data_IF_931489962507
#
_entry.id   IF_931489962507
#
_cell.length_a   1.000
_cell.length_b   1.000
_cell.length_c   1.000
_cell.angle_alpha   90.00
_cell.angle_beta   90.00
_cell.angle_gamma   90.00
#
_symmetry.space_group_name_H-M   'P 1'
#
loop_
_entity.id
_entity.type
_entity.pdbx_description
1 polymer ?
#
# COMPACT_ATOMS: atom_id res chain seq x y z
N UNK A 1 5.99 -0.99 -23.79
CA UNK A 1 4.64 -1.39 -22.72
C UNK A 1 5.41 -0.12 -21.45
N UNK A 2 4.25 0.20 -20.47
CA UNK A 2 4.77 1.48 -18.98
C UNK A 2 5.06 -0.16 -18.18
N UNK A 3 5.89 0.20 -17.62
CA UNK A 3 6.28 -0.19 -16.06
C UNK A 3 6.40 0.05 -15.09
N UNK A 4 5.29 0.04 -14.57
CA UNK A 4 5.34 0.99 -13.19
C UNK A 4 5.75 0.04 -12.32
N UNK A 5 6.35 0.03 -10.97
CA UNK A 5 6.70 -0.56 -10.04
C UNK A 5 5.67 0.10 -9.14
N UNK A 6 5.25 -0.32 -7.71
CA UNK A 6 4.81 -0.04 -6.30
C UNK A 6 5.64 -1.14 -5.33
N UNK A 7 6.76 -0.57 -4.76
CA UNK A 7 7.41 -0.95 -3.79
C UNK A 7 6.60 -0.71 -2.28
N UNK A 8 6.08 -1.75 -1.59
CA UNK A 8 5.92 -1.23 -0.22
C UNK A 8 6.19 -2.01 0.56
N UNK A 9 7.07 -1.85 1.66
CA UNK A 9 7.19 -2.16 3.05
C UNK A 9 6.49 -3.01 3.62
N UNK A 10 6.21 -4.27 3.98
CA UNK A 10 6.06 -5.32 4.57
C UNK A 10 5.83 -5.09 6.37
N UNK A 11 4.16 -4.29 6.77
CA UNK A 11 4.42 -4.11 7.99
C UNK A 11 5.21 -3.34 8.77
N UNK A 12 5.73 -2.04 8.13
CA UNK A 12 7.13 -1.43 8.20
C UNK A 12 7.44 -0.84 9.43
N UNK A 13 6.48 -0.58 10.10
CA UNK A 13 6.66 0.29 11.26
C UNK A 13 6.99 -1.19 12.71
N UNK A 14 5.66 -2.19 12.13
CA UNK A 14 6.28 -3.77 12.73
C UNK A 14 7.40 -3.49 13.19
N UNK A 15 7.99 -4.42 11.25
CA UNK A 15 9.45 -4.71 11.63
C UNK A 15 10.67 -3.73 11.40
N UNK A 16 10.33 -2.54 11.79
CA UNK A 16 11.22 -1.83 12.35
C UNK A 16 11.49 -1.48 13.87
N UNK A 17 10.38 -1.68 14.29
CA UNK A 17 10.62 -2.09 16.13
C UNK A 17 11.40 -3.39 16.25
N UNK A 18 10.77 -3.90 15.35
CA UNK A 18 11.24 -5.49 16.05
C UNK A 18 13.21 -5.50 16.01
N UNK A 19 13.24 -4.62 14.55
CA UNK A 19 14.69 -4.37 14.51
C UNK A 19 15.57 -4.00 15.54
N UNK A 20 14.98 -2.38 15.95
CA UNK A 20 15.22 -2.05 17.22
C UNK A 20 15.45 -2.28 18.29
N UNK A 21 14.30 -3.42 19.12
CA UNK A 21 14.54 -3.82 19.75
C UNK A 21 13.64 -5.08 19.80
N UNK A 22 15.22 -6.36 19.63
CA UNK A 22 14.66 -7.10 19.36
C UNK A 22 14.13 -8.38 20.41
N UNK A 23 14.51 -7.48 22.14
CA UNK A 23 13.96 -8.31 23.19
C UNK A 23 12.40 -8.09 23.45
N UNK A 24 11.92 -7.03 23.14
CA UNK A 24 10.40 -6.73 23.76
C UNK A 24 9.68 -6.68 22.17
N UNK A 25 9.81 -6.08 21.20
CA UNK A 25 8.89 -5.85 19.88
C UNK A 25 9.79 -7.13 19.43
N UNK A 26 11.09 -7.79 19.09
CA UNK A 26 11.03 -8.78 18.33
C UNK A 26 10.84 -10.01 18.82
N UNK A 27 10.52 -10.41 20.23
CA UNK A 27 10.02 -11.83 20.77
C UNK A 27 8.18 -11.80 20.60
N UNK A 28 7.97 -10.12 20.36
CA UNK A 28 6.14 -10.19 20.40
C UNK A 28 5.50 -10.80 19.19
N UNK A 29 4.89 -11.94 19.34
CA UNK A 29 3.97 -11.99 18.26
C UNK A 29 2.85 -11.19 17.64
N UNK A 30 2.25 -10.92 19.14
CA UNK A 30 1.24 -9.51 19.21
C UNK A 30 1.38 -8.25 19.40
N UNK A 31 1.76 -7.76 18.33
CA UNK A 31 2.57 -6.21 18.23
C UNK A 31 1.86 -5.32 17.61
N UNK A 32 1.46 -4.14 18.55
CA UNK A 32 0.60 -2.90 18.16
C UNK A 32 2.23 -1.90 18.64
N UNK A 33 1.85 -1.33 17.28
CA UNK A 33 3.59 0.07 17.31
C UNK A 33 2.14 1.10 16.88
N UNK A 34 2.84 2.43 18.20
CA UNK A 34 2.05 3.30 17.80
C UNK A 34 1.84 4.16 19.39
N UNK A 35 0.76 4.60 19.92
CA UNK A 35 0.10 5.30 21.23
C UNK A 35 0.75 4.51 22.84
N UNK A 36 0.69 5.13 23.14
CA UNK A 36 1.08 4.17 24.50
C UNK A 36 -0.50 4.07 25.58
N UNK A 37 -0.32 2.50 25.94
CA UNK A 37 -1.59 2.05 26.82
C UNK A 37 -2.15 3.10 27.75
N UNK A 38 -3.35 3.30 28.16
CA UNK A 38 -4.24 4.75 28.80
C UNK A 38 -3.89 5.82 28.07
N UNK A 39 -3.18 6.18 26.89
CA UNK A 39 -3.19 7.21 26.13
C UNK A 39 -4.09 8.04 25.04
N UNK A 40 -4.22 8.65 24.55
CA UNK A 40 -5.30 9.16 23.48
C UNK A 40 -4.89 8.36 22.35
N UNK A 41 -3.39 7.78 21.91
CA UNK A 41 -2.48 7.57 20.82
C UNK A 41 -3.57 6.51 19.83
N UNK A 42 -3.02 6.73 18.89
CA UNK A 42 -3.50 5.66 18.04
C UNK A 42 -2.28 4.28 17.37
N UNK A 43 -2.94 3.57 16.92
CA UNK A 43 -2.52 2.54 16.11
C UNK A 43 -1.89 3.02 14.94
N UNK A 44 -0.11 2.65 14.51
CA UNK A 44 0.42 3.40 13.76
C UNK A 44 0.22 2.00 12.61
N UNK A 45 0.88 1.04 13.04
CA UNK A 45 1.03 0.15 12.88
C UNK A 45 0.41 -1.19 13.55
N UNK A 46 0.02 -2.73 13.15
CA UNK A 46 0.13 -4.11 13.81
C UNK A 46 0.38 -4.88 13.28
N UNK A 47 0.72 -5.75 14.08
CA UNK A 47 1.76 -7.61 13.15
C UNK A 47 0.24 -8.14 12.61
N UNK A 48 0.28 -8.72 11.70
CA UNK A 48 -0.19 -9.70 10.77
C UNK A 48 -1.18 -10.08 11.84
N UNK A 49 -0.61 -10.97 12.97
CA UNK A 49 -1.14 -12.01 14.02
C UNK A 49 -2.33 -11.20 14.62
N UNK A 50 -2.05 -9.89 14.93
CA UNK A 50 -2.65 -8.86 15.80
C UNK A 50 -3.56 -8.39 14.74
N UNK A 51 -3.78 -7.74 13.66
CA UNK A 51 -4.38 -7.70 12.83
C UNK A 51 -5.81 -9.05 12.79
N UNK A 52 -5.49 -10.25 12.88
CA UNK A 52 -6.67 -10.82 12.91
C UNK A 52 -7.30 -11.20 13.90
N UNK A 53 -7.19 -10.26 15.15
CA UNK A 53 -8.21 -9.93 15.94
C UNK A 53 -8.56 -8.83 15.79
N UNK A 54 -9.21 -8.33 14.42
CA UNK A 54 -9.45 -6.89 14.23
C UNK A 54 -8.69 -5.81 14.43
N UNK A 55 -7.75 -5.95 14.61
CA UNK A 55 -6.87 -4.97 15.22
C UNK A 55 -6.54 -4.00 13.65
N UNK A 56 -6.54 -2.73 13.67
CA UNK A 56 -6.22 -1.87 11.93
C UNK A 56 -5.93 -0.60 12.83
N UNK A 57 -4.81 0.00 11.56
CA UNK A 57 -4.15 1.48 11.67
C UNK A 57 -5.40 2.45 11.83
N UNK A 58 -4.47 3.38 12.53
CA UNK A 58 -5.66 4.65 12.72
C UNK A 58 -6.91 4.66 13.88
N UNK A 59 -7.08 2.99 14.34
CA UNK A 59 -7.80 2.59 15.86
C UNK A 59 -7.09 3.07 17.06
N UNK A 60 -8.05 3.50 17.78
CA UNK A 60 -7.45 4.20 19.00
C UNK A 60 -6.75 3.13 19.71
N UNK A 61 -5.54 3.40 20.74
CA UNK A 61 -4.94 2.16 21.44
C UNK A 61 -5.90 1.39 22.45
N UNK A 62 -7.05 2.39 23.05
CA UNK A 62 -8.01 1.69 24.29
C UNK A 62 -9.05 1.05 23.36
N UNK A 63 -9.29 0.58 21.70
CA UNK A 63 -10.49 -0.42 21.24
C UNK A 63 -9.52 -1.27 20.98
N UNK A 64 -8.22 -0.83 20.42
CA UNK A 64 -7.48 -2.42 19.96
C UNK A 64 -6.62 -3.19 21.06
N UNK A 65 -6.45 -2.66 22.37
CA UNK A 65 -6.39 -3.79 23.38
C UNK A 65 -7.43 -3.97 24.17
N UNK A 66 -8.92 -3.70 23.99
CA UNK A 66 -10.04 -4.17 24.00
C UNK A 66 -10.12 -5.49 22.93
N UNK A 67 -10.03 -5.52 21.91
CA UNK A 67 -9.89 -6.24 20.66
C UNK A 67 -8.98 -7.61 20.94
N UNK A 68 -7.61 -7.17 21.35
CA UNK A 68 -6.27 -8.32 21.59
C UNK A 68 -5.57 -7.59 22.66
N UNK A 69 -6.42 -7.86 23.96
CA UNK A 69 -5.96 -7.66 25.53
C UNK A 69 -4.56 -7.78 25.55
N UNK A 70 -4.05 -9.32 24.89
CA UNK A 70 -2.51 -9.85 25.17
C UNK A 70 -1.43 -9.12 24.61
N UNK A 71 -1.54 -7.75 23.73
CA UNK A 71 -0.84 -7.14 22.27
C UNK A 71 0.36 -6.49 23.47
N UNK A 72 1.52 -7.03 22.72
CA UNK A 72 2.35 -5.62 23.01
C UNK A 72 2.40 -4.71 22.81
N UNK A 73 2.49 -3.21 23.36
CA UNK A 73 2.35 -1.55 22.72
C UNK A 73 3.53 -1.30 22.46
N UNK A 74 4.36 -0.71 21.74
CA UNK A 74 5.69 0.03 21.86
C UNK A 74 5.61 1.60 20.89
N UNK A 75 5.87 2.29 21.19
CA UNK A 75 6.83 3.49 20.54
C UNK A 75 6.91 3.40 19.01
N UNK A 76 6.25 4.09 18.41
CA UNK A 76 6.76 4.07 17.20
C UNK A 76 8.44 4.56 17.06
N UNK A 77 9.35 3.80 16.37
CA UNK A 77 10.89 4.05 16.67
C UNK A 77 11.15 5.57 15.13
N UNK A 78 10.67 6.30 15.58
CA UNK A 78 10.75 7.58 14.69
C UNK A 78 12.29 7.60 13.58
N UNK A 79 12.80 7.74 14.25
CA UNK A 79 14.45 8.29 13.74
C UNK A 79 14.72 6.62 13.06
N UNK A 80 14.58 6.00 13.50
CA UNK A 80 14.98 4.67 12.66
C UNK A 80 13.92 4.10 11.23
N UNK A 81 12.69 4.56 11.71
CA UNK A 81 11.77 4.69 10.50
C UNK A 81 12.31 5.32 9.42
N UNK A 82 13.04 6.54 10.18
CA UNK A 82 13.19 7.46 8.52
C UNK A 82 14.89 7.00 8.24
N UNK A 83 15.99 6.27 9.12
CA UNK A 83 16.76 5.70 8.18
C UNK A 83 16.41 4.48 7.43
N UNK A 84 15.86 3.74 7.68
CA UNK A 84 15.31 2.43 7.09
C UNK A 84 14.68 2.67 6.01
N UNK A 85 13.44 3.70 5.75
CA UNK A 85 13.09 4.51 4.58
C UNK A 85 14.09 5.24 3.54
N UNK A 86 14.78 5.72 4.35
CA UNK A 86 16.39 6.25 3.24
C UNK A 86 17.10 5.24 2.64
N UNK A 87 17.31 4.17 3.77
CA UNK A 87 18.35 2.96 3.13
C UNK A 87 17.56 2.35 1.77
N UNK A 88 16.02 1.94 1.89
CA UNK A 88 15.69 1.63 1.12
C UNK A 88 15.23 2.41 -0.14
N UNK A 89 15.22 3.25 -0.12
CA UNK A 89 15.29 4.50 -1.37
C UNK A 89 16.70 4.11 -1.98
N UNK A 90 17.94 4.14 -1.61
CA UNK A 90 18.96 3.84 -2.05
C UNK A 90 19.51 3.13 -2.51
N UNK A 91 18.72 1.68 -2.28
CA UNK A 91 18.39 0.51 -2.60
C UNK A 91 18.02 0.69 -4.29
N UNK A 92 16.91 1.59 -4.18
CA UNK A 92 15.86 1.32 -5.28
C UNK A 92 16.13 2.57 -6.38
N UNK A 93 17.00 3.82 -5.82
CA UNK A 93 17.68 4.48 -7.12
C UNK A 93 18.59 3.84 -7.58
N UNK A 94 19.61 3.11 -7.28
CA UNK A 94 20.46 1.79 -7.96
C UNK A 94 19.36 1.13 -9.38
N UNK A 95 18.19 1.00 -9.02
CA UNK A 95 17.42 0.24 -10.46
C UNK A 95 16.92 0.97 -11.74
N UNK A 96 16.69 2.80 -11.18
CA UNK A 96 16.27 3.95 -11.94
C UNK A 96 16.24 4.56 -11.20
N UNK A 97 16.90 5.92 -11.78
CA UNK A 97 16.68 7.29 -11.44
C UNK A 97 15.20 7.82 -11.20
N UNK A 98 13.95 7.02 -11.99
CA UNK A 98 12.64 7.63 -11.55
C UNK A 98 11.86 6.74 -10.52
N UNK A 99 12.52 7.25 -9.04
CA UNK A 99 11.90 7.02 -8.23
C UNK A 99 11.07 7.54 -7.17
N UNK A 100 9.76 7.68 -6.98
CA UNK A 100 8.94 8.33 -6.29
C UNK A 100 8.50 7.89 -5.00
N UNK A 101 8.73 8.82 -3.83
CA UNK A 101 8.16 8.55 -2.35
C UNK A 101 6.57 8.65 -2.27
N UNK A 102 6.00 7.64 -2.09
CA UNK A 102 4.54 8.34 -2.06
C UNK A 102 4.36 7.92 -1.04
N UNK A 103 5.00 7.47 0.31
CA UNK A 103 4.92 7.73 1.84
C UNK A 103 6.40 7.16 2.48
N UNK A 104 6.27 6.73 3.46
CA UNK A 104 7.46 6.59 4.41
C UNK A 104 7.59 5.22 4.21
N UNK A 105 7.07 4.46 3.72
CA UNK A 105 6.81 2.62 3.67
C UNK A 105 6.53 2.70 1.96
N UNK A 106 6.33 3.58 0.95
CA UNK A 106 5.67 3.46 0.12
C UNK A 106 6.44 3.98 -1.30
N UNK A 107 6.95 3.42 -2.58
CA UNK A 107 7.79 4.47 -3.89
C UNK A 107 7.26 3.37 -5.00
N UNK A 108 7.06 4.39 -5.96
CA UNK A 108 6.70 4.60 -7.38
C UNK A 108 8.05 4.05 -8.20
N UNK A 109 8.06 3.34 -8.95
CA UNK A 109 9.45 3.44 -9.91
C UNK A 109 8.80 3.01 -11.20
N UNK A 110 9.54 4.01 -11.91
CA UNK A 110 9.37 3.95 -13.23
C UNK A 110 10.59 3.23 -14.03
N UNK A 111 10.56 1.87 -14.81
CA UNK A 111 11.44 1.04 -15.24
C UNK A 111 10.89 1.24 -17.02
N UNK A 112 10.23 1.77 -17.54
CA UNK A 112 9.93 2.34 -19.05
C UNK A 112 10.83 2.26 -19.42
N UNK A 113 11.69 1.63 -20.83
CA UNK A 113 12.23 2.09 -21.83
C UNK A 113 13.80 1.59 -21.35
N UNK A 114 13.75 0.86 -19.84
CA UNK A 114 15.14 0.43 -19.31
C UNK A 114 15.23 -1.27 -19.99
N UNK A 115 14.46 -2.06 -20.63
CA UNK A 115 14.61 -3.53 -21.31
C UNK A 115 16.08 -3.94 -21.51
N UNK A 116 16.34 -2.83 -22.14
CA UNK A 116 18.14 -3.70 -22.82
C UNK A 116 18.81 -3.49 -21.50
N UNK A 117 18.83 -2.57 -20.77
CA UNK A 117 19.59 -2.82 -19.27
C UNK A 117 19.69 -4.14 -18.45
N UNK A 118 18.22 -4.52 -18.48
CA UNK A 118 17.75 -5.39 -17.62
C UNK A 118 17.66 -6.85 -18.83
N UNK A 119 18.85 -6.98 -19.91
CA UNK A 119 18.81 -7.94 -20.74
C UNK A 119 18.08 -8.69 -21.60
N UNK A 120 16.48 -7.50 -21.36
CA UNK A 120 15.03 -7.59 -21.82
C UNK A 120 14.45 -9.79 -21.02
N UNK A 121 14.89 -9.34 -19.44
CA UNK A 121 14.66 -10.12 -18.86
C UNK A 121 12.91 -9.53 -18.53
N UNK A 122 12.16 -10.77 -18.12
CA UNK A 122 10.82 -10.71 -17.92
C UNK A 122 10.80 -9.74 -16.01
N UNK A 123 9.84 -9.06 -16.68
CA UNK A 123 9.90 -7.95 -15.10
C UNK A 123 9.83 -8.16 -13.82
N UNK A 124 8.84 -9.60 -13.79
CA UNK A 124 8.77 -10.48 -12.63
C UNK A 124 10.16 -11.00 -11.98
N UNK A 125 11.07 -11.27 -12.89
CA UNK A 125 12.88 -11.35 -12.87
C UNK A 125 13.32 -10.09 -11.89
N UNK A 126 13.18 -9.05 -12.73
CA UNK A 126 13.65 -7.38 -12.01
C UNK A 126 12.79 -7.12 -10.57
N UNK A 127 11.94 -7.41 -10.63
CA UNK A 127 11.20 -7.50 -8.94
C UNK A 127 11.35 -8.06 -8.63
N UNK A 128 11.56 -9.05 -8.45
CA UNK A 128 12.29 -9.99 -7.26
C UNK A 128 13.64 -9.91 -7.18
N UNK A 129 14.10 -9.32 -7.75
CA UNK A 129 16.03 -8.72 -8.01
C UNK A 129 15.86 -7.68 -7.10
N UNK A 130 14.73 -6.70 -7.14
CA UNK A 130 14.34 -5.69 -6.41
C UNK A 130 14.58 -6.04 -4.71
N UNK A 131 13.35 -6.80 -5.07
CA UNK A 131 12.94 -7.56 -3.56
C UNK A 131 14.09 -7.87 -2.58
N UNK A 132 15.01 -8.55 -3.21
CA UNK A 132 16.34 -9.42 -2.88
C UNK A 132 17.15 -8.24 -2.49
N UNK A 133 17.51 -7.34 -3.43
CA UNK A 133 18.70 -6.15 -3.01
C UNK A 133 17.92 -5.31 -1.83
N UNK A 134 16.61 -5.10 -1.65
CA UNK A 134 16.36 -4.39 -0.69
C UNK A 134 16.12 -5.40 0.89
N UNK A 135 16.18 -6.52 0.56
CA UNK A 135 16.19 -7.14 1.83
C UNK A 135 17.47 -7.37 2.37
N UNK A 136 18.45 -7.77 1.31
CA UNK A 136 20.26 -7.77 1.51
C UNK A 136 20.44 -6.85 2.23
N UNK A 137 20.14 -5.52 1.66
CA UNK A 137 20.56 -3.88 2.00
C UNK A 137 20.30 -3.85 3.99
N UNK A 138 18.73 -4.26 3.73
CA UNK A 138 18.19 -3.37 4.73
C UNK A 138 17.37 -4.40 6.06
N UNK A 139 16.83 -5.84 5.98
CA UNK A 139 16.74 -6.77 6.41
C UNK A 139 14.92 -6.94 6.07
N UNK A 140 14.55 -5.80 5.34
CA UNK A 140 13.25 -5.48 5.48
C UNK A 140 12.62 -6.23 4.09
N UNK A 141 11.77 -7.01 4.13
CA UNK A 141 10.92 -7.60 3.44
C UNK A 141 9.97 -6.50 2.84
N UNK A 142 9.99 -6.42 1.61
CA UNK A 142 8.92 -5.66 0.39
C UNK A 142 8.24 -6.52 -0.20
N UNK A 143 6.71 -6.15 -0.44
CA UNK A 143 6.12 -6.77 -1.58
C UNK A 143 5.97 -5.94 -3.20
N UNK A 144 6.13 -6.22 -4.50
CA UNK A 144 6.07 -5.19 -4.82
C UNK A 144 4.67 -5.75 -6.15
N UNK A 145 4.40 -4.48 -6.70
CA UNK A 145 3.36 -4.45 -7.69
C UNK A 145 3.85 -3.86 -9.06
N UNK A 146 3.12 -4.76 -9.89
CA UNK A 146 3.60 -4.22 -11.20
C UNK A 146 2.79 -3.89 -12.25
N UNK A 147 2.59 -2.86 -12.79
CA UNK A 147 1.21 -2.13 -13.70
C UNK A 147 1.54 -1.42 -14.59
N UNK A 148 0.15 -1.27 -15.85
CA UNK A 148 0.63 -0.03 -16.51
C UNK A 148 0.83 1.22 -16.21
N UNK A 149 0.07 1.40 -14.64
CA UNK A 149 0.15 2.88 -14.33
C UNK A 149 0.28 2.43 -12.95
N UNK A 150 0.61 3.65 -12.21
CA UNK A 150 0.31 4.08 -10.59
C UNK A 150 -1.26 3.39 -9.81
N UNK A 151 -2.17 3.02 -10.14
CA UNK A 151 -3.37 2.64 -9.54
C UNK A 151 -3.24 1.02 -9.73
N UNK A 152 -2.74 0.41 -11.08
CA UNK A 152 -2.81 -1.00 -10.92
C UNK A 152 -1.59 -1.71 -10.27
N UNK A 153 -0.25 -0.53 -10.23
CA UNK A 153 1.00 -0.55 -9.84
C UNK A 153 0.61 -1.38 -8.07
N UNK A 154 0.12 -0.34 -7.60
CA UNK A 154 -0.85 -0.08 -6.08
C UNK A 154 -1.51 -1.33 -6.01
N UNK A 155 -2.70 -1.70 -6.49
CA UNK A 155 -3.79 -2.92 -6.33
C UNK A 155 -2.45 -4.01 -6.70
N UNK A 156 -1.45 -4.16 -7.69
CA UNK A 156 -0.91 -5.46 -8.26
C UNK A 156 -0.01 -5.95 -6.47
N UNK A 157 0.35 -4.33 -5.89
CA UNK A 157 1.47 -4.22 -4.73
C UNK A 157 0.62 -5.22 -3.28
N UNK A 158 -0.93 -4.90 -3.27
CA UNK A 158 -1.54 -5.52 -2.22
C UNK A 158 -1.90 -6.52 -2.60
N UNK A 159 -1.95 -7.38 -3.76
CA UNK A 159 -2.06 -8.76 -4.13
C UNK A 159 -0.93 -9.42 -3.72
N UNK A 160 0.46 -8.65 -4.11
CA UNK A 160 1.69 -9.49 -3.96
C UNK A 160 1.61 -9.81 -2.19
N UNK A 161 1.40 -8.85 -1.07
CA UNK A 161 1.47 -8.65 -0.03
C UNK A 161 1.16 -10.53 0.75
N UNK A 162 2.48 -11.17 1.13
CA UNK A 162 2.01 -12.41 1.42
C UNK A 162 1.14 -12.68 3.25
N UNK A 163 -0.04 -13.31 2.69
CA UNK A 163 -1.47 -13.31 3.38
C UNK A 163 -1.61 -15.26 4.09
N UNK A 164 -1.47 -15.21 5.29
CA UNK A 164 -2.11 -16.38 5.32
C UNK A 164 -3.14 -17.31 4.52
N UNK A 165 -2.37 -18.25 3.73
CA UNK A 165 -3.35 -18.67 2.38
C UNK A 165 -3.64 -18.54 1.22
N UNK A 166 -2.52 -17.35 1.02
CA UNK A 166 -3.04 -16.48 -0.46
C UNK A 166 -2.10 -16.87 -1.43
N UNK A 167 -0.91 -18.15 -0.81
CA UNK A 167 0.31 -17.89 -1.55
C UNK A 167 1.00 -16.95 -2.60
N UNK A 168 0.74 -15.87 -1.75
CA UNK A 168 1.23 -14.48 -3.03
C UNK A 168 3.19 -14.72 -2.15
N UNK A 169 3.88 -14.31 -3.35
CA UNK A 169 5.23 -14.65 -3.22
C UNK A 169 5.51 -13.25 -3.07
N UNK A 170 5.21 -12.19 -2.61
CA UNK A 170 5.93 -11.05 -2.95
C UNK A 170 5.69 -9.95 -4.02
N UNK A 171 5.82 -10.40 -4.67
CA UNK A 171 5.54 -10.06 -6.60
C UNK A 171 4.46 -10.44 -6.78
N UNK A 172 3.31 -9.48 -7.37
CA UNK A 172 2.30 -9.84 -8.52
C UNK A 172 2.56 -8.49 -9.90
N UNK A 173 2.39 -9.54 -11.68
CA UNK A 173 2.68 -8.40 -12.13
C UNK A 173 1.17 -8.73 -13.09
N UNK A 174 0.64 -7.33 -13.42
CA UNK A 174 -0.59 -7.08 -14.42
C UNK A 174 -0.21 -6.43 -15.09
N UNK A 175 0.17 -7.29 -16.76
CA UNK A 175 0.51 -6.82 -18.01
C UNK A 175 -1.00 -6.23 -18.47
N UNK A 176 -0.55 -5.15 -19.47
CA UNK A 176 -1.37 -4.34 -20.19
C UNK A 176 -3.16 -5.22 -20.64
N UNK A 177 -2.87 -6.55 -21.29
CA UNK A 177 -3.75 -7.29 -21.33
C UNK A 177 -4.53 -7.70 -20.34
N UNK A 178 -3.91 -7.85 -19.07
CA UNK A 178 -4.26 -8.47 -17.72
C UNK A 178 -4.94 -7.46 -17.22
N UNK A 179 -5.18 -6.03 -17.27
CA UNK A 179 -5.63 -4.83 -16.47
C UNK A 179 -7.35 -5.08 -16.20
N UNK A 180 -8.24 -5.68 -17.11
CA UNK A 180 -9.43 -6.02 -16.95
C UNK A 180 -10.11 -7.16 -16.66
N UNK A 181 -9.23 -8.06 -16.75
CA UNK A 181 -9.35 -9.34 -15.64
C UNK A 181 -9.17 -8.98 -14.29
N UNK A 182 -8.04 -8.47 -14.01
CA UNK A 182 -7.40 -8.01 -12.65
C UNK A 182 -8.60 -7.05 -11.97
N UNK A 183 -9.06 -6.18 -12.50
CA UNK A 183 -9.49 -5.03 -12.08
C UNK A 183 -10.97 -5.17 -12.02
N UNK A 184 -11.53 -6.53 -12.62
CA UNK A 184 -12.82 -7.25 -12.20
C UNK A 184 -12.75 -8.34 -11.39
N UNK A 185 -11.67 -8.66 -10.96
CA UNK A 185 -11.35 -9.59 -9.90
C UNK A 185 -11.47 -8.67 -8.77
N UNK A 186 -11.50 -7.33 -8.65
CA UNK A 186 -11.27 -6.87 -6.85
C UNK A 186 -12.41 -6.39 -7.02
N UNK A 187 -12.69 -5.86 -5.01
CA UNK A 187 -13.60 -5.34 -4.72
C UNK A 187 -13.84 -3.52 -4.77
N UNK A 188 -14.87 -3.03 -4.48
CA UNK A 188 -14.57 -2.02 -4.76
C UNK A 188 -13.96 -1.23 -3.91
N UNK A 189 -13.86 -1.43 -2.54
CA UNK A 189 -12.91 -1.27 -1.32
C UNK A 189 -11.59 -1.48 -1.60
N UNK A 190 -11.00 -2.02 -2.34
CA UNK A 190 -9.59 -2.48 -2.88
C UNK A 190 -9.06 -1.45 -3.83
N UNK A 191 -10.05 -0.59 -4.33
CA UNK A 191 -9.70 0.29 -5.32
C UNK A 191 -9.60 1.89 -4.61
N UNK A 192 -8.30 2.43 -4.57
CA UNK A 192 -7.56 3.28 -3.87
C UNK A 192 -8.78 4.78 -3.89
N UNK A 193 -9.38 5.46 -3.15
CA UNK A 193 -10.39 6.66 -3.43
C UNK A 193 -11.78 6.06 -2.86
N UNK A 194 -12.04 4.97 -3.36
CA UNK A 194 -13.20 4.05 -2.70
C UNK A 194 -12.96 3.82 -1.69
N UNK A 195 -13.61 4.74 -0.66
CA UNK A 195 -13.65 4.35 0.74
C UNK A 195 -15.44 3.87 1.06
N UNK A 196 -15.09 3.35 2.13
CA UNK A 196 -16.63 3.09 2.97
C UNK A 196 -17.80 3.78 2.68
N UNK A 197 -17.80 4.83 2.78
CA UNK A 197 -18.65 5.95 2.34
C UNK A 197 -19.23 6.77 0.94
N UNK A 198 -18.14 6.07 -0.19
CA UNK A 198 -18.80 6.11 -1.16
C UNK A 198 -18.90 4.60 -1.77
N UNK A 199 -18.45 3.71 -1.14
CA UNK A 199 -18.89 2.10 -1.10
C UNK A 199 -20.83 2.26 -0.86
N UNK A 200 -20.94 2.29 0.73
CA UNK A 200 -22.40 2.31 0.96
C UNK A 200 -22.87 3.42 -0.26
N UNK A 201 -23.01 4.25 -0.59
CA UNK A 201 -23.45 5.29 -1.48
C UNK A 201 -23.55 4.49 -2.93
N UNK A 202 -22.45 3.42 -3.57
CA UNK A 202 -22.03 3.43 -4.84
C UNK A 202 -23.26 1.86 -4.41
N UNK A 203 -23.47 1.04 -3.03
CA UNK A 203 -24.57 -0.37 -3.04
C UNK A 203 -25.97 0.28 -2.91
N UNK A 204 -26.22 1.62 -2.45
CA UNK A 204 -27.65 1.98 -2.35
C UNK A 204 -28.04 2.10 -3.73
N UNK A 205 -27.60 2.29 -5.25
CA UNK A 205 -27.82 2.01 -6.17
C UNK A 205 -27.36 1.07 -6.94
N UNK A 206 -27.35 -0.27 -6.04
CA UNK A 206 -26.92 -1.38 -6.74
C UNK A 206 -25.71 -1.86 -7.93
N UNK A 207 -24.37 -0.86 -7.39
CA UNK A 207 -23.38 -0.78 -7.42
C UNK A 207 -22.35 -1.42 -6.29
N UNK A 208 -22.22 -2.74 -6.34
CA UNK A 208 -21.73 -3.53 -5.30
C UNK A 208 -19.94 -3.97 -5.60
N UNK A 209 -20.06 -4.16 -7.02
CA UNK A 209 -18.54 -4.85 -7.39
C UNK A 209 -18.21 -4.04 -8.54
N UNK A 210 -16.89 -4.54 -8.86
CA UNK A 210 -16.09 -3.50 -10.32
C UNK A 210 -17.04 -3.84 -11.37
N UNK A 211 -17.79 -5.14 -11.11
CA UNK A 211 -17.83 -5.50 -12.56
C UNK A 211 -19.54 -5.06 -12.80
N UNK A 212 -20.12 -4.43 -12.29
CA UNK A 212 -21.76 -3.25 -11.53
C UNK A 212 -21.40 -2.29 -12.21
N UNK A 213 -20.22 -1.77 -11.41
CA UNK A 213 -19.66 0.09 -12.20
C UNK A 213 -19.34 -0.05 -13.59
N UNK A 214 -18.68 -1.42 -13.75
CA UNK A 214 -18.49 -1.08 -15.47
C UNK A 214 -19.60 -1.58 -16.14
N UNK A 215 -20.83 -2.13 -15.90
CA UNK A 215 -21.69 -2.79 -16.86
C UNK A 215 -23.12 -1.40 -16.96
N UNK A 216 -22.50 -0.20 -15.45
CA UNK A 216 -23.48 0.85 -15.29
C UNK A 216 -23.29 1.65 -16.60
N UNK A 217 -24.64 2.57 -17.31
CA UNK A 217 -24.78 3.22 -18.11
C UNK A 217 -24.34 4.75 -17.60
N UNK A 218 -22.96 5.61 -18.19
CA UNK A 218 -22.81 6.46 -17.61
C UNK A 218 -23.33 7.46 -17.18
N UNK A 219 -24.64 7.81 -17.75
CA UNK A 219 -25.40 8.93 -17.45
C UNK A 219 -26.15 8.67 -16.13
N UNK A 220 -26.19 7.37 -16.21
CA UNK A 220 -26.96 6.62 -14.45
C UNK A 220 -26.08 6.93 -13.32
N UNK A 221 -24.91 6.90 -13.57
CA UNK A 221 -23.81 7.13 -12.40
C UNK A 221 -23.43 8.80 -12.57
N UNK A 222 -23.80 9.29 -13.38
CA UNK A 222 -23.53 11.28 -13.55
C UNK A 222 -25.05 11.12 -12.73
N UNK A 223 -26.23 11.08 -13.13
CA UNK A 223 -27.40 11.33 -12.48
C UNK A 223 -27.18 11.16 -10.76
N UNK A 224 -26.87 10.17 -10.42
CA UNK A 224 -26.47 9.94 -8.79
C UNK A 224 -25.73 10.66 -8.09
N UNK A 225 -24.36 11.31 -9.07
CA UNK A 225 -23.34 11.97 -8.18
C UNK A 225 -22.65 12.64 -9.03
N UNK A 226 -23.16 13.62 -10.27
CA UNK A 226 -22.47 13.85 -11.55
C UNK A 226 -21.50 13.91 -12.08
N UNK A 227 -20.83 14.31 -12.75
CA UNK A 227 -20.44 13.38 -14.31
C UNK A 227 -19.27 13.49 -13.73
N UNK A 228 -18.64 14.49 -13.01
CA UNK A 228 -17.33 14.05 -12.48
C UNK A 228 -16.63 13.18 -11.84
N UNK A 229 -17.78 13.30 -10.85
CA UNK A 229 -17.67 12.02 -9.73
C UNK A 229 -17.52 10.35 -10.56
N UNK A 230 -18.84 10.48 -11.10
CA UNK A 230 -19.08 9.02 -12.12
C UNK A 230 -17.79 9.13 -12.97
N UNK A 231 -17.06 9.84 -13.98
CA UNK A 231 -15.66 9.76 -14.96
C UNK A 231 -15.13 8.94 -14.12
N UNK A 232 -14.68 9.98 -12.64
CA UNK A 232 -14.18 9.21 -11.68
C UNK A 232 -13.88 7.62 -11.22
N UNK A 233 -15.19 7.80 -11.02
CA UNK A 233 -15.18 6.32 -10.61
C UNK A 233 -15.11 4.89 -11.66
N UNK A 234 -15.43 5.63 -12.75
CA UNK A 234 -15.91 4.44 -14.42
C UNK A 234 -14.08 4.50 -14.23
N UNK A 235 -13.13 5.50 -14.33
CA UNK A 235 -12.19 5.73 -15.06
C UNK A 235 -11.14 4.71 -14.25
N UNK A 236 -11.01 4.37 -12.78
CA UNK A 236 -11.04 3.95 -11.37
C UNK A 236 -11.23 2.24 -11.51
N UNK A 237 -12.75 2.00 -12.19
CA UNK A 237 -13.03 0.69 -12.41
C UNK A 237 -12.46 0.07 -13.57
N UNK A 238 -12.13 0.80 -14.36
CA UNK A 238 -11.02 0.38 -15.59
C UNK A 238 -9.68 0.10 -15.23
N UNK A 239 -9.22 0.62 -14.46
CA UNK A 239 -8.13 0.81 -13.86
C UNK A 239 -6.61 2.03 -14.83
N UNK A 240 -7.36 3.06 -15.01
CA UNK A 240 -7.25 4.02 -15.69
C UNK A 240 -6.73 5.19 -14.78
N UNK A 241 -5.27 5.15 -15.21
CA UNK A 241 -4.72 6.74 -14.27
C UNK A 241 -3.53 6.89 -15.39
N UNK A 242 -3.90 8.55 -15.07
CA UNK A 242 -2.63 9.41 -16.19
C UNK A 242 -1.52 9.72 -14.77
N UNK A 243 -1.77 9.78 -13.56
CA UNK A 243 -0.39 9.90 -12.93
C UNK A 243 0.79 9.75 -13.25
N UNK A 244 1.51 9.55 -13.88
CA UNK A 244 3.40 9.83 -14.13
C UNK A 244 4.09 9.23 -12.83
N UNK A 245 4.92 8.47 -12.78
CA UNK A 245 6.01 8.82 -11.83
C UNK A 245 6.96 10.16 -11.47
N UNK A 246 7.03 10.71 -10.06
CA UNK A 246 7.48 11.92 -10.73
C UNK A 246 8.37 12.24 -8.90
N UNK A 247 9.82 11.65 -9.62
CA UNK A 247 10.98 11.78 -8.24
C UNK A 247 11.10 12.84 -7.15
N UNK A 248 10.68 14.15 -8.07
CA UNK A 248 11.24 15.23 -7.25
C UNK A 248 10.00 16.80 -7.10
N UNK A 249 8.43 15.83 -7.02
CA UNK A 249 7.23 16.23 -6.79
C UNK A 249 7.80 17.67 -5.76
N UNK A 250 7.73 18.80 -5.88
CA UNK A 250 7.85 19.92 -4.13
C UNK A 250 6.58 19.48 -3.40
N UNK A 251 7.05 19.68 -2.22
CA UNK A 251 6.30 19.60 -1.23
C UNK A 251 4.96 20.58 -1.04
N UNK A 252 3.59 20.48 -1.52
CA UNK A 252 2.35 20.92 -1.46
C UNK A 252 2.19 21.55 -0.25
N UNK A 253 2.34 21.06 0.69
CA UNK A 253 1.75 21.19 2.95
C UNK A 253 2.77 20.79 3.47
N UNK A 254 2.82 21.60 4.17
CA UNK A 254 3.41 21.05 5.74
C UNK A 254 2.08 21.32 6.39
N UNK A 255 1.92 20.30 7.42
CA UNK A 255 1.28 20.07 8.53
C UNK A 255 1.53 19.73 9.53
N UNK A 256 1.27 20.05 10.88
CA UNK A 256 1.23 19.29 12.72
C UNK A 256 0.50 18.72 12.86
N UNK A 257 0.34 18.06 13.46
CA UNK A 257 -1.22 17.38 14.47
C UNK A 257 -0.32 17.32 15.64
N UNK A 258 -1.22 17.54 16.89
CA UNK A 258 -0.61 17.13 18.50
C UNK A 258 -1.81 16.89 18.90
N UNK A 259 -2.29 15.84 19.72
CA UNK A 259 -3.25 14.95 20.25
C UNK A 259 -3.27 15.73 21.79
N UNK A 260 -4.27 16.29 22.10
CA UNK A 260 -4.37 17.03 23.69
C UNK A 260 -4.63 16.08 24.40
N UNK A 261 -4.57 15.86 25.72
CA UNK A 261 -4.63 15.18 26.87
C UNK A 261 -6.25 15.54 27.11
N UNK A 262 -6.53 16.39 27.10
CA UNK A 262 -8.31 17.19 27.10
C UNK A 262 -8.71 18.02 26.17
#
# INVERSE_FOLDING_TARGET
>A
MSRTLLVDADAFFVAVARQVDPEVAGKASLLIVGGRPGSRGVVCSASYETRAFGVRSGMPISQALRLCPQATCVPVPRHACSDTSRAIRKVLDQFTPLVEGASIDEWYLDLSGTEALYHHEPIDVTARRIRDAVFAHTGMHVSIGVGPNKLVAKLAAERAKPKPGSGATGVHVVDDAGVAAFMASLQLGDITGIGPKLQEKLASVGLVSVRDVLAAHPSDLARWRGPETAHRVLRKARGESDAGVEPHAPAKQVSREETFDR
#
